data_IF_685728262913
#
_entry.id   IF_685728262913
#
_cell.length_a   1.000
_cell.length_b   1.000
_cell.length_c   1.000
_cell.angle_alpha   90.00
_cell.angle_beta   90.00
_cell.angle_gamma   90.00
#
_symmetry.space_group_name_H-M   'P 1'
#
loop_
_entity.id
_entity.type
_entity.pdbx_description
1 polymer ?
#
# COMPACT_ATOMS: atom_id res chain seq x y z
N UNK A 1 -20.45 11.80 5.87
CA UNK A 1 -20.39 12.11 5.01
C UNK A 1 -18.97 12.45 4.43
N UNK A 2 -18.73 11.49 3.44
CA UNK A 2 -17.45 11.37 2.62
C UNK A 2 -17.15 13.15 2.19
N UNK A 3 -15.85 12.66 2.21
CA UNK A 3 -14.94 13.88 1.93
C UNK A 3 -14.84 14.08 0.32
N UNK A 4 -15.32 15.77 0.33
CA UNK A 4 -15.42 16.06 -0.88
C UNK A 4 -14.39 16.17 -2.37
N UNK A 5 -13.12 15.11 -1.56
CA UNK A 5 -11.85 14.62 -2.47
C UNK A 5 -12.12 13.19 -3.25
N UNK A 6 -13.11 12.76 -2.56
CA UNK A 6 -13.38 11.28 -2.98
C UNK A 6 -13.64 11.19 -4.38
N UNK A 7 -14.24 12.09 -4.82
CA UNK A 7 -14.57 12.02 -6.74
C UNK A 7 -12.89 12.06 -7.70
N UNK A 8 -12.08 12.50 -6.96
CA UNK A 8 -11.02 12.44 -7.49
C UNK A 8 -10.26 11.42 -7.55
N UNK A 9 -10.29 10.10 -6.28
CA UNK A 9 -10.29 8.94 -6.64
C UNK A 9 -10.09 8.38 -7.60
N UNK A 10 -9.20 7.66 -8.36
CA UNK A 10 -9.22 6.70 -9.93
C UNK A 10 -9.28 5.54 -9.65
N UNK A 11 -10.09 4.61 -10.58
CA UNK A 11 -10.13 2.90 -9.90
C UNK A 11 -8.37 2.93 -10.89
N UNK A 12 -8.68 1.37 -10.10
CA UNK A 12 -7.30 0.51 -10.29
C UNK A 12 -6.76 0.53 -11.75
N UNK A 13 -5.87 0.64 -12.56
CA UNK A 13 -5.78 0.47 -13.35
C UNK A 13 -5.06 -0.78 -13.80
N UNK A 14 -5.31 -2.36 -14.54
CA UNK A 14 -4.58 -3.44 -13.93
C UNK A 14 -3.11 -3.64 -14.83
N UNK A 15 -2.14 -4.06 -14.88
CA UNK A 15 -0.70 -4.62 -14.65
C UNK A 15 -1.24 -5.15 -15.64
N UNK A 16 0.17 -5.15 -16.28
CA UNK A 16 0.31 -6.75 -17.21
C UNK A 16 0.19 -7.76 -16.30
N UNK A 17 0.03 -9.22 -16.91
CA UNK A 17 -0.21 -10.40 -16.35
C UNK A 17 1.18 -11.01 -16.22
N UNK A 18 2.30 -10.20 -17.29
CA UNK A 18 3.60 -10.81 -17.54
C UNK A 18 4.20 -9.90 -16.63
N UNK A 19 5.16 -10.48 -15.69
CA UNK A 19 6.28 -9.70 -15.24
C UNK A 19 7.54 -9.97 -14.89
N UNK A 20 8.84 -9.38 -14.82
CA UNK A 20 10.12 -9.24 -15.12
C UNK A 20 10.46 -9.77 -13.85
N UNK A 21 11.20 -10.66 -13.24
CA UNK A 21 12.04 -10.80 -12.11
C UNK A 21 12.90 -10.25 -11.70
N UNK A 22 13.28 -9.19 -10.55
CA UNK A 22 14.20 -8.65 -10.45
C UNK A 22 15.93 -9.18 -9.85
N UNK A 23 15.90 -11.08 -9.93
CA UNK A 23 16.96 -11.39 -9.96
C UNK A 23 17.38 -11.31 -11.85
N UNK A 24 16.78 -11.31 -12.77
CA UNK A 24 17.05 -11.47 -14.18
C UNK A 24 17.32 -10.20 -14.60
N UNK A 25 16.93 -8.70 -13.98
CA UNK A 25 17.43 -7.52 -14.39
C UNK A 25 18.76 -6.97 -14.13
N UNK A 26 18.90 -7.65 -13.06
CA UNK A 26 20.77 -7.56 -13.03
C UNK A 26 21.05 -9.09 -12.72
N UNK A 27 21.57 -9.66 -13.92
CA UNK A 27 22.34 -10.96 -13.87
C UNK A 27 23.65 -11.00 -12.73
N UNK A 28 24.32 -10.22 -13.00
CA UNK A 28 25.65 -9.32 -12.06
C UNK A 28 26.07 -9.60 -10.93
N UNK A 29 24.59 -9.34 -9.91
CA UNK A 29 24.53 -9.37 -8.49
C UNK A 29 25.98 -9.82 -7.89
N UNK A 30 26.73 -10.23 -8.38
CA UNK A 30 28.20 -11.01 -7.94
C UNK A 30 28.89 -9.49 -7.42
N UNK A 31 28.41 -9.12 -5.89
CA UNK A 31 29.39 -8.49 -4.80
C UNK A 31 28.38 -6.87 -4.84
N UNK A 32 28.57 -6.05 -4.21
CA UNK A 32 28.05 -4.93 -4.38
C UNK A 32 29.39 -4.28 -4.16
N UNK A 33 29.86 -3.61 -5.08
CA UNK A 33 31.41 -3.10 -5.64
C UNK A 33 30.78 -1.28 -5.03
N UNK A 34 31.06 -0.89 -3.97
CA UNK A 34 31.12 0.51 -3.81
C UNK A 34 31.63 2.02 -4.36
N UNK A 35 32.34 1.26 -5.40
CA UNK A 35 32.91 1.95 -6.86
C UNK A 35 32.33 2.17 -7.83
N UNK A 36 31.26 1.52 -8.33
CA UNK A 36 30.38 2.10 -9.30
C UNK A 36 29.03 1.67 -8.75
N UNK A 37 27.48 3.02 -8.78
CA UNK A 37 26.52 2.59 -8.81
C UNK A 37 26.07 1.36 -9.87
N UNK A 38 25.62 0.46 -9.16
CA UNK A 38 24.68 -0.90 -10.11
C UNK A 38 24.14 -0.73 -11.25
N UNK A 39 23.83 -0.88 -12.94
CA UNK A 39 23.03 0.04 -13.46
C UNK A 39 21.19 -0.16 -13.10
N UNK A 40 21.37 -0.39 -12.16
CA UNK A 40 19.66 -0.54 -11.79
C UNK A 40 18.82 0.69 -12.41
N UNK A 41 19.49 1.93 -12.57
CA UNK A 41 19.04 3.27 -12.73
C UNK A 41 18.70 2.88 -14.05
N UNK A 42 18.78 2.06 -15.19
CA UNK A 42 18.64 2.55 -16.91
C UNK A 42 18.33 1.26 -17.38
N UNK A 43 17.52 0.45 -16.33
CA UNK A 43 16.71 -0.61 -17.33
C UNK A 43 15.80 0.04 -18.46
N UNK A 44 15.89 -0.62 -19.47
CA UNK A 44 15.51 -0.14 -20.76
C UNK A 44 14.37 -1.15 -21.13
N UNK A 45 12.76 -0.56 -20.79
CA UNK A 45 12.02 -1.64 -20.92
C UNK A 45 11.82 -1.94 -22.89
N UNK A 46 12.45 -1.26 -23.51
CA UNK A 46 12.26 -1.39 -24.83
C UNK A 46 13.67 -1.34 -25.43
N UNK A 47 14.98 -1.86 -24.96
CA UNK A 47 16.26 -2.24 -25.38
C UNK A 47 16.42 -3.43 -24.97
N UNK A 48 15.71 -3.79 -23.50
CA UNK A 48 16.41 -4.93 -22.86
C UNK A 48 15.49 -6.32 -23.24
N UNK A 49 15.98 -7.56 -23.60
CA UNK A 49 14.96 -8.45 -23.74
C UNK A 49 15.54 -9.16 -22.43
N UNK A 50 14.71 -8.84 -21.53
CA UNK A 50 14.20 -9.41 -20.29
C UNK A 50 13.22 -10.70 -20.11
N UNK A 51 13.18 -11.72 -19.78
CA UNK A 51 12.40 -12.73 -19.40
C UNK A 51 10.97 -12.71 -19.09
N UNK A 52 9.79 -12.41 -19.86
CA UNK A 52 8.87 -12.39 -18.62
C UNK A 52 7.70 -13.61 -18.18
N UNK A 53 7.10 -13.49 -17.14
CA UNK A 53 7.07 -14.55 -16.55
C UNK A 53 5.78 -14.39 -15.78
N UNK A 54 4.58 -15.66 -16.20
CA UNK A 54 3.05 -15.31 -15.33
C UNK A 54 3.10 -14.45 -14.06
N UNK A 55 2.22 -13.73 -13.41
CA UNK A 55 2.26 -13.02 -12.32
C UNK A 55 2.02 -14.25 -11.34
N UNK A 56 0.88 -15.20 -11.63
CA UNK A 56 0.77 -16.42 -11.20
C UNK A 56 1.61 -17.42 -10.48
N UNK A 57 2.98 -17.76 -11.43
CA UNK A 57 4.07 -18.22 -10.93
C UNK A 57 5.25 -17.56 -10.05
N UNK A 58 4.76 -15.94 -9.53
CA UNK A 58 5.93 -15.33 -8.77
C UNK A 58 5.28 -14.91 -7.49
N UNK A 59 5.90 -14.80 -6.42
CA UNK A 59 5.90 -14.54 -5.20
C UNK A 59 5.18 -13.15 -5.66
N UNK A 60 4.32 -12.81 -4.58
CA UNK A 60 3.78 -11.19 -4.66
C UNK A 60 4.36 -10.25 -3.46
N UNK A 61 4.59 -8.99 -3.62
CA UNK A 61 5.65 -8.22 -2.44
C UNK A 61 4.33 -6.97 -1.74
N UNK A 62 4.41 -7.35 -0.57
CA UNK A 62 3.70 -6.16 -0.12
C UNK A 62 4.68 -5.03 0.61
N UNK A 63 4.40 -3.88 0.21
CA UNK A 63 5.19 -2.64 0.71
C UNK A 63 3.95 -1.99 2.18
N UNK A 64 5.03 -2.12 3.46
CA UNK A 64 4.47 -1.58 4.56
C UNK A 64 4.54 0.02 4.66
N UNK A 65 3.95 1.51 4.04
CA UNK A 65 4.72 2.37 4.50
C UNK A 65 4.55 2.76 5.97
N UNK A 66 5.19 2.53 6.56
CA UNK A 66 5.25 2.66 7.97
C UNK A 66 6.32 4.08 8.06
N UNK A 67 5.92 5.09 7.83
CA UNK A 67 6.68 5.97 8.36
C UNK A 67 6.67 7.62 9.37
N UNK A 68 7.16 7.48 10.27
CA UNK A 68 7.13 8.33 11.21
C UNK A 68 6.15 8.49 12.10
N UNK A 69 5.25 7.24 12.33
CA UNK A 69 4.27 7.19 13.03
C UNK A 69 2.41 7.28 12.46
N UNK A 70 2.68 8.28 11.07
CA UNK A 70 1.45 8.17 10.26
C UNK A 70 1.25 9.73 9.44
N UNK A 71 0.05 10.18 9.46
CA UNK A 71 -0.50 11.11 8.33
C UNK A 71 0.80 12.49 8.28
N UNK A 72 1.67 12.34 7.32
CA UNK A 72 2.66 13.84 7.53
C UNK A 72 2.06 14.57 5.85
N UNK A 73 2.89 15.51 5.69
CA UNK A 73 2.80 16.45 4.12
C UNK A 73 2.08 15.58 3.44
N UNK A 74 2.86 14.09 3.45
CA UNK A 74 1.80 13.24 1.99
C UNK A 74 0.40 13.10 2.34
N UNK A 75 -0.19 13.53 3.02
CA UNK A 75 -1.88 13.21 3.64
C UNK A 75 -2.46 14.30 2.69
N UNK A 76 -1.31 15.56 2.35
CA UNK A 76 -2.63 16.66 1.47
C UNK A 76 -3.02 15.93 -0.04
N UNK A 77 -3.92 16.77 -0.26
CA UNK A 77 -4.55 16.16 -1.39
C UNK A 77 -3.70 16.72 -2.86
N UNK A 78 -3.34 17.63 -2.39
CA UNK A 78 -2.18 18.68 -3.57
C UNK A 78 -0.59 18.08 -3.36
N UNK A 79 -0.38 17.53 -2.44
CA UNK A 79 1.29 16.88 -1.44
C UNK A 79 1.51 18.10 -1.39
N UNK A 80 2.94 18.29 -1.15
CA UNK A 80 4.07 19.00 -0.31
C UNK A 80 4.83 19.52 -0.94
N UNK A 81 5.12 20.97 -0.72
CA UNK A 81 6.57 21.14 -1.09
C UNK A 81 7.47 21.24 -0.59
N UNK A 82 7.62 20.04 0.54
CA UNK A 82 9.06 19.67 1.12
C UNK A 82 9.74 18.48 0.47
N UNK A 83 10.72 19.21 -0.09
CA UNK A 83 11.78 18.34 -1.02
C UNK A 83 12.04 16.92 0.14
N UNK A 84 11.68 16.66 1.21
CA UNK A 84 12.53 15.68 2.09
C UNK A 84 10.66 14.97 2.40
N UNK A 85 9.92 15.18 1.99
CA UNK A 85 8.80 14.27 1.78
C UNK A 85 9.30 12.75 1.29
N UNK A 86 8.46 11.56 1.72
CA UNK A 86 8.58 10.51 1.69
C UNK A 86 7.96 10.15 0.19
N UNK A 87 8.85 9.79 -1.03
CA UNK A 87 8.72 9.52 -2.63
C UNK A 87 9.40 7.70 -2.76
N UNK A 88 8.16 7.11 -3.72
CA UNK A 88 8.71 6.09 -3.77
C UNK A 88 8.10 5.92 -5.56
N UNK A 89 9.22 4.82 -5.69
CA UNK A 89 9.44 5.14 -7.63
C UNK A 89 9.05 3.71 -7.99
N UNK A 90 9.21 2.54 -6.98
CA UNK A 90 9.46 0.90 -7.61
C UNK A 90 8.88 0.43 -7.61
N UNK A 91 6.98 0.69 -8.33
CA UNK A 91 5.72 0.27 -8.40
C UNK A 91 6.03 -0.95 -8.94
N UNK A 92 6.57 -1.19 -10.09
CA UNK A 92 6.34 -2.34 -10.84
C UNK A 92 6.88 -3.54 -9.82
N UNK A 93 7.66 -3.21 -8.67
CA UNK A 93 8.22 -4.06 -7.85
C UNK A 93 7.60 -4.29 -6.78
N UNK A 94 5.84 -4.10 -6.55
CA UNK A 94 5.18 -4.17 -5.34
C UNK A 94 3.79 -4.87 -5.98
N UNK A 95 2.90 -5.43 -5.54
CA UNK A 95 1.90 -5.56 -5.53
C UNK A 95 0.32 -5.35 -5.08
N UNK A 96 0.83 -5.14 -3.74
CA UNK A 96 0.45 -4.00 -2.48
C UNK A 96 0.84 -3.30 -1.93
N UNK A 97 0.52 -2.00 -1.99
CA UNK A 97 1.21 -0.78 -1.24
C UNK A 97 0.04 -0.55 0.33
N UNK A 98 0.62 -0.78 1.28
CA UNK A 98 -0.10 -0.67 2.70
C UNK A 98 0.14 0.77 3.18
N UNK A 99 -0.48 1.78 3.57
CA UNK A 99 -0.45 3.20 3.92
C UNK A 99 -1.08 2.82 5.45
N UNK A 100 0.42 2.81 6.22
CA UNK A 100 0.35 2.39 7.96
C UNK A 100 0.52 3.42 8.57
N UNK A 101 -0.05 3.50 9.33
CA UNK A 101 -0.13 4.45 10.84
C UNK A 101 -0.48 3.57 12.12
N UNK A 102 -0.55 4.17 13.27
CA UNK A 102 -0.97 4.07 14.50
C UNK A 102 -2.08 4.87 15.02
N UNK A 103 -3.15 4.92 13.79
CA UNK A 103 -4.65 5.48 14.04
C UNK A 103 -5.49 4.02 13.85
N UNK A 104 -6.85 3.99 14.80
CA UNK A 104 -7.37 2.99 15.03
C UNK A 104 -8.10 2.94 13.06
N UNK A 105 -8.22 4.01 12.53
CA UNK A 105 -8.23 3.29 10.78
C UNK A 105 -7.53 4.57 10.62
N UNK A 106 -6.77 3.93 9.89
CA UNK A 106 -5.87 5.28 8.74
C UNK A 106 -6.00 4.45 7.27
N UNK A 107 -7.16 5.29 6.74
CA UNK A 107 -7.41 5.66 5.27
C UNK A 107 -6.22 6.31 4.38
N UNK A 108 -6.13 5.49 3.06
CA UNK A 108 -5.01 5.88 2.37
C UNK A 108 -5.02 7.34 1.78
N UNK A 109 -4.19 8.35 1.78
CA UNK A 109 -4.32 9.37 1.22
C UNK A 109 -4.39 9.53 -0.38
N UNK A 110 -5.05 10.24 -0.84
CA UNK A 110 -5.69 10.49 -2.52
C UNK A 110 -4.36 10.53 -3.47
N UNK A 111 -3.35 10.77 -2.96
CA UNK A 111 -2.14 10.59 -3.84
C UNK A 111 -1.55 9.46 -4.16
N UNK A 112 -1.55 9.04 -3.00
CA UNK A 112 -1.29 7.43 -2.70
C UNK A 112 -1.77 6.40 -3.73
N UNK A 113 -3.26 6.76 -3.26
CA UNK A 113 -4.52 5.68 -4.10
C UNK A 113 -4.18 6.06 -5.37
N UNK A 114 -3.99 6.76 -6.01
CA UNK A 114 -4.38 7.65 -7.58
C UNK A 114 -2.80 6.68 -8.06
N UNK A 115 -1.56 7.04 -7.60
CA UNK A 115 -0.70 6.29 -8.15
C UNK A 115 -0.41 5.23 -7.85
N UNK A 116 -0.66 4.64 -6.97
CA UNK A 116 -0.22 2.87 -7.27
C UNK A 116 -1.21 2.50 -7.79
N UNK A 117 -2.55 2.85 -8.14
CA UNK A 117 -3.76 2.51 -9.02
C UNK A 117 -3.36 2.40 -10.73
N UNK A 118 -2.67 4.10 -10.78
CA UNK A 118 -2.05 4.58 -12.52
C UNK A 118 -1.03 3.32 -12.21
N UNK A 119 -0.28 2.82 -11.10
CA UNK A 119 0.98 1.40 -11.55
C UNK A 119 0.28 0.14 -11.31
N UNK A 120 -1.04 0.07 -11.21
CA UNK A 120 -1.54 -1.56 -11.51
C UNK A 120 -1.50 -1.70 -10.11
N UNK A 121 -1.13 -1.38 -8.77
CA UNK A 121 -0.71 -1.62 -7.50
C UNK A 121 -1.96 -1.58 -6.91
N UNK A 122 -2.26 -2.40 -5.72
CA UNK A 122 -3.51 -2.63 -4.84
C UNK A 122 -2.61 -1.41 -3.42
N UNK A 123 -3.42 -0.76 -3.15
CA UNK A 123 -3.61 0.37 -2.20
C UNK A 123 -4.77 -0.05 -0.37
N UNK A 124 -3.84 -0.17 0.22
CA UNK A 124 -4.65 -0.97 1.51
C UNK A 124 -4.81 0.38 2.26
N UNK A 125 -5.74 0.65 3.52
CA UNK A 125 -5.65 1.30 4.45
C UNK A 125 -5.10 0.28 5.90
N UNK A 126 -5.26 0.89 6.85
CA UNK A 126 -4.41 -0.02 8.42
C UNK A 126 -5.53 0.05 9.24
N UNK A 127 -6.10 -1.31 10.01
CA UNK A 127 -6.72 -0.85 11.47
C UNK A 127 -5.77 -1.55 12.00
N UNK A 128 -5.52 -0.78 13.39
CA UNK A 128 -4.46 -0.89 13.90
C UNK A 128 -5.50 -0.88 15.57
N UNK A 129 -5.05 -1.97 16.41
CA UNK A 129 -5.59 -2.26 17.80
C UNK A 129 -4.37 -2.34 18.89
N UNK A 130 -4.12 -1.29 19.91
CA UNK A 130 -3.01 -1.82 20.75
C UNK A 130 -3.46 -1.14 21.59
N UNK A 131 -3.08 -2.14 22.90
CA UNK A 131 -2.86 -1.65 24.33
C UNK A 131 -4.47 -1.93 24.99
N UNK A 132 -4.69 -1.45 26.31
CA UNK A 132 -5.79 -1.34 26.79
C UNK A 132 -6.90 -1.05 25.92
N UNK A 133 -7.05 0.45 25.01
CA UNK A 133 -8.07 0.41 24.17
C UNK A 133 -8.56 -0.41 23.07
N UNK A 134 -7.44 -1.11 22.26
CA UNK A 134 -7.66 -2.05 21.30
C UNK A 134 -8.44 -3.21 22.02
N UNK A 135 -8.08 -3.64 23.28
CA UNK A 135 -8.77 -4.43 24.17
C UNK A 135 -10.34 -4.15 24.22
N UNK A 136 -10.18 -3.02 24.54
CA UNK A 136 -11.96 -2.46 24.44
C UNK A 136 -12.77 -2.62 23.31
N UNK A 137 -11.75 -2.20 22.29
CA UNK A 137 -12.30 -1.84 20.86
C UNK A 137 -12.79 -2.86 20.64
N UNK A 138 -12.18 -4.40 20.70
CA UNK A 138 -12.15 -5.60 20.27
C UNK A 138 -13.46 -6.70 21.11
N UNK A 139 -13.54 -6.22 22.04
CA UNK A 139 -14.99 -6.45 23.37
C UNK A 139 -16.07 -5.94 23.23
N UNK A 140 -16.24 -5.06 22.67
CA UNK A 140 -17.41 -4.33 21.80
C UNK A 140 -17.90 -5.04 20.44
N UNK A 141 -16.32 -5.06 19.71
CA UNK A 141 -17.07 -5.55 17.99
C UNK A 141 -17.15 -6.85 18.13
N UNK A 142 -16.73 -7.56 19.17
CA UNK A 142 -17.08 -9.02 19.33
C UNK A 142 -18.04 -9.56 20.71
N UNK A 143 -18.33 -8.32 20.69
CA UNK A 143 -20.30 -8.61 21.82
C UNK A 143 -21.26 -8.92 21.31
N UNK A 144 -21.37 -9.29 20.26
CA UNK A 144 -21.89 -9.76 18.99
C UNK A 144 -22.07 -9.65 17.37
N UNK A 145 -22.44 -10.79 16.69
CA UNK A 145 -22.44 -10.76 15.56
C UNK A 145 -23.26 -9.37 14.64
N UNK A 146 -24.25 -8.89 14.87
CA UNK A 146 -24.57 -7.22 14.52
C UNK A 146 -23.54 -6.01 14.74
N UNK A 147 -22.75 -6.18 16.16
CA UNK A 147 -22.05 -5.50 16.07
C UNK A 147 -20.67 -5.25 15.18
N UNK A 148 -20.24 -6.63 14.89
CA UNK A 148 -19.13 -7.25 13.70
C UNK A 148 -19.50 -6.73 12.49
N UNK A 149 -20.67 -7.44 11.90
CA UNK A 149 -21.47 -6.60 11.34
C UNK A 149 -21.28 -4.99 10.89
N UNK A 150 -21.43 -4.73 11.80
CA UNK A 150 -21.61 -2.78 11.64
C UNK A 150 -20.62 -2.14 11.56
N UNK A 151 -19.06 -2.61 11.92
CA UNK A 151 -17.91 -2.30 11.86
C UNK A 151 -17.35 -2.58 10.50
N UNK A 152 -17.76 -4.17 9.78
CA UNK A 152 -17.21 -4.45 8.78
C UNK A 152 -17.99 -3.64 7.63
N UNK A 153 -19.30 -3.13 7.61
CA UNK A 153 -20.39 -2.82 6.83
C UNK A 153 -19.34 -1.22 6.53
N UNK A 154 -19.50 -0.36 7.54
CA UNK A 154 -18.32 0.97 7.48
C UNK A 154 -17.60 0.47 6.98
N UNK A 155 -16.41 -0.38 7.01
CA UNK A 155 -14.86 -0.39 6.68
C UNK A 155 -15.09 -0.57 5.13
N UNK A 156 -15.77 -1.36 4.38
CA UNK A 156 -15.87 -1.57 3.37
C UNK A 156 -16.85 -0.53 2.86
N UNK A 157 -18.25 0.23 3.12
CA UNK A 157 -18.43 1.68 2.75
C UNK A 157 -17.17 2.43 2.42
N UNK A 158 -16.23 2.75 3.49
CA UNK A 158 -15.26 3.67 3.28
C UNK A 158 -14.07 2.94 2.25
N UNK A 159 -13.77 2.03 1.95
CA UNK A 159 -12.93 1.48 1.08
C UNK A 159 -13.46 1.57 0.01
N UNK A 160 -14.64 1.65 -0.57
CA UNK A 160 -15.60 1.41 -1.31
C UNK A 160 -16.11 2.63 -2.43
N UNK A 161 -15.99 3.80 -1.26
CA UNK A 161 -16.45 5.13 -1.73
C UNK A 161 -14.78 5.72 -2.01
N UNK A 162 -14.12 5.56 -1.20
CA UNK A 162 -12.42 5.99 -1.87
C UNK A 162 -12.09 5.17 -2.80
N UNK A 163 -12.52 4.01 -3.57
CA UNK A 163 -11.94 2.92 -4.07
C UNK A 163 -11.04 2.07 -4.26
N UNK A 164 -10.39 2.15 -2.67
CA UNK A 164 -8.95 1.21 -2.63
C UNK A 164 -9.69 -0.06 -1.95
N UNK A 165 -8.76 -1.25 -2.01
CA UNK A 165 -8.55 -2.72 -1.92
C UNK A 165 -9.40 -3.47 -0.84
N UNK A 166 -8.62 -2.68 0.25
CA UNK A 166 -9.27 -2.72 1.54
C UNK A 166 -8.10 -2.78 2.89
N UNK A 167 -8.24 -3.74 3.63
CA UNK A 167 -6.74 -3.21 5.27
C UNK A 167 -6.23 -4.21 5.60
N UNK A 168 -5.43 -3.70 6.07
CA UNK A 168 -4.42 -4.63 6.84
C UNK A 168 -4.78 -4.23 8.57
N UNK A 169 -4.96 -5.44 8.95
CA UNK A 169 -5.61 -5.43 10.20
C UNK A 169 -4.48 -6.32 10.96
N UNK A 170 -3.55 -5.06 11.84
CA UNK A 170 -2.57 -5.33 12.93
C UNK A 170 -3.50 -5.37 14.05
N UNK A 171 -2.85 -6.43 14.84
CA UNK A 171 -3.11 -6.52 16.52
C UNK A 171 -2.71 -6.70 17.55
N UNK A 172 -2.30 -5.60 17.95
CA UNK A 172 -1.14 -5.27 19.34
C UNK A 172 -1.81 -5.52 20.68
N UNK A 173 -2.55 -6.12 20.97
CA UNK A 173 -3.20 -6.15 22.25
C UNK A 173 -3.83 -7.89 22.02
N UNK A 174 -4.20 -7.55 23.44
CA UNK A 174 -5.13 -8.95 23.31
C UNK A 174 -6.46 -9.27 22.78
N UNK A 175 -6.95 -9.95 22.36
CA UNK A 175 -8.46 -10.48 21.97
C UNK A 175 -8.80 -12.14 22.95
N UNK A 176 -10.24 -11.29 23.93
CA UNK A 176 -10.49 -12.35 24.67
C UNK A 176 -11.84 -12.91 23.82
#
# INVERSE_FOLDING_TARGET
>A
NPPAWRTLCEPLRPHSKYLIKNSEVNPNFEGITLEKPQSFCHFDLDADETPRHPEDQLPRTLLCHDMANGYHDDSAIDGTGDHNAYAFYYWSGVDIFCYFSHHLVTIPPLGWINVAHAHGVKVIGTIITEWMEGALFWNQVLSSEQQMQTVVSALVTIAKTLKFEGWLLNVENKVH
#
